data_IF_748196654642
#
_entry.id   IF_748196654642
#
_cell.length_a   1.000
_cell.length_b   1.000
_cell.length_c   1.000
_cell.angle_alpha   90.00
_cell.angle_beta   90.00
_cell.angle_gamma   90.00
#
_symmetry.space_group_name_H-M   'P 1'
#
loop_
_entity.id
_entity.type
_entity.pdbx_description
1 polymer ?
#
# COMPACT_ATOMS: atom_id res chain seq x y z
N UNK A 1 5.12 12.05 23.33
CA UNK A 1 4.35 11.10 21.65
C UNK A 1 4.67 12.39 20.92
N UNK A 2 5.13 12.58 20.43
CA UNK A 2 5.21 14.03 19.58
C UNK A 2 4.77 13.83 17.97
N UNK A 3 3.88 15.14 17.71
CA UNK A 3 3.52 14.90 16.26
C UNK A 3 4.06 14.13 15.24
N UNK A 4 3.29 13.41 14.80
CA UNK A 4 3.96 12.52 13.39
C UNK A 4 2.85 13.48 11.94
N UNK A 5 3.82 14.35 11.44
CA UNK A 5 3.49 14.61 10.27
C UNK A 5 3.26 13.05 9.12
N UNK A 6 2.55 13.02 8.82
CA UNK A 6 2.94 12.07 7.29
C UNK A 6 2.45 12.61 6.24
N UNK A 7 3.07 12.90 5.64
CA UNK A 7 2.80 14.28 4.51
C UNK A 7 2.82 13.21 3.23
N UNK A 8 1.90 12.16 3.12
CA UNK A 8 0.90 11.97 1.93
C UNK A 8 0.24 12.94 0.60
N UNK A 9 0.46 12.95 -0.32
CA UNK A 9 -0.07 13.88 -1.04
C UNK A 9 -0.67 12.98 -1.62
N UNK A 10 -2.27 13.29 -0.91
CA UNK A 10 -3.61 13.20 -2.28
C UNK A 10 -3.31 13.94 -3.17
N UNK A 11 -2.74 13.42 -4.03
CA UNK A 11 -2.87 13.98 -5.42
C UNK A 11 -4.17 13.19 -6.09
N UNK A 12 -5.36 13.58 -5.44
CA UNK A 12 -6.27 14.13 -6.94
C UNK A 12 -6.16 15.01 -7.85
N UNK A 13 -4.91 15.20 -8.03
CA UNK A 13 -4.57 16.04 -9.05
C UNK A 13 -4.90 15.78 -10.47
N UNK A 14 -5.93 16.09 -11.22
CA UNK A 14 -5.95 15.63 -13.13
C UNK A 14 -4.70 15.11 -13.51
N UNK A 15 -4.33 13.94 -13.86
CA UNK A 15 -3.33 14.47 -15.14
C UNK A 15 -3.71 14.82 -16.15
N UNK A 16 -4.30 16.26 -16.54
CA UNK A 16 -4.42 16.66 -17.80
C UNK A 16 -3.07 16.71 -18.41
N UNK A 17 -2.63 15.84 -19.22
CA UNK A 17 -1.94 15.87 -20.66
C UNK A 17 -0.28 16.70 -20.05
N UNK A 18 0.21 15.54 -19.79
CA UNK A 18 1.83 15.70 -20.06
C UNK A 18 2.98 15.96 -18.41
N UNK A 19 2.12 15.50 -17.52
CA UNK A 19 2.97 15.20 -16.02
C UNK A 19 4.32 14.46 -16.54
N UNK A 20 5.26 14.17 -16.47
CA UNK A 20 6.55 12.94 -16.67
C UNK A 20 6.42 12.34 -15.21
N UNK A 21 5.59 12.14 -14.14
CA UNK A 21 5.67 11.99 -12.85
C UNK A 21 4.56 10.70 -12.73
N UNK A 22 4.59 9.15 -12.59
CA UNK A 22 3.84 7.94 -12.99
C UNK A 22 2.97 8.56 -11.87
N UNK A 23 1.54 8.25 -12.20
CA UNK A 23 0.53 8.84 -11.02
C UNK A 23 1.03 7.75 -9.57
N UNK A 24 1.69 7.54 -8.46
CA UNK A 24 2.06 7.07 -7.64
C UNK A 24 1.27 5.78 -7.55
N UNK A 25 2.00 4.42 -7.57
CA UNK A 25 1.31 3.31 -7.81
C UNK A 25 0.93 2.73 -6.12
N UNK A 26 0.73 3.51 -4.83
CA UNK A 26 0.29 3.19 -3.92
C UNK A 26 -1.52 3.32 -3.46
N UNK A 27 -1.73 2.67 -2.93
CA UNK A 27 -3.17 2.79 -2.78
C UNK A 27 -3.75 3.49 -1.67
N UNK A 28 -2.80 4.23 -1.23
CA UNK A 28 -3.57 5.87 -0.88
C UNK A 28 -3.01 7.15 -1.29
N UNK A 29 -2.51 6.94 -2.13
CA UNK A 29 -1.84 7.89 -3.18
C UNK A 29 -0.37 8.16 -2.91
N UNK A 30 0.50 7.76 -1.87
CA UNK A 30 1.96 7.56 -2.02
C UNK A 30 2.32 8.74 -0.99
N UNK A 31 3.07 8.51 0.07
CA UNK A 31 3.39 8.92 1.26
C UNK A 31 4.98 9.41 0.88
N UNK A 32 5.12 10.32 1.18
CA UNK A 32 6.44 11.03 0.56
C UNK A 32 7.42 10.74 1.64
N UNK A 33 7.38 11.42 2.84
CA UNK A 33 7.81 11.26 4.29
C UNK A 33 7.21 11.48 4.96
N UNK A 34 7.51 10.84 6.35
CA UNK A 34 7.04 10.85 8.02
C UNK A 34 8.33 12.05 8.82
N UNK A 35 8.00 12.82 9.30
CA UNK A 35 8.31 13.43 10.36
C UNK A 35 7.98 13.03 11.69
N UNK A 36 9.48 12.72 12.25
CA UNK A 36 9.43 12.29 14.01
C UNK A 36 10.31 13.29 14.43
N UNK A 37 10.04 13.64 15.71
CA UNK A 37 10.61 14.86 16.44
C UNK A 37 11.57 15.87 15.78
N UNK A 38 11.02 16.35 14.52
CA UNK A 38 11.52 17.23 13.45
C UNK A 38 12.94 16.47 12.52
N UNK A 39 13.17 14.98 12.55
CA UNK A 39 14.11 14.23 12.05
C UNK A 39 12.89 13.81 10.30
N UNK A 40 13.43 13.90 9.27
CA UNK A 40 12.66 13.29 8.35
C UNK A 40 13.29 12.18 7.68
N UNK A 41 12.20 11.11 7.63
CA UNK A 41 11.96 9.73 6.61
C UNK A 41 11.35 9.97 6.03
N UNK A 42 12.47 9.78 4.50
CA UNK A 42 11.68 9.90 3.30
C UNK A 42 11.70 8.46 2.82
N UNK A 43 10.50 8.23 2.18
CA UNK A 43 10.08 6.87 2.02
C UNK A 43 10.18 6.42 0.30
N UNK A 44 10.51 5.24 0.11
CA UNK A 44 10.70 4.22 -0.95
C UNK A 44 9.93 3.91 -1.83
N UNK A 45 9.77 3.77 -2.94
CA UNK A 45 8.56 2.62 -3.23
C UNK A 45 8.90 1.38 -4.41
N UNK A 46 7.95 0.56 -4.25
CA UNK A 46 7.94 -0.40 -5.77
C UNK A 46 7.21 -0.24 -7.02
N UNK A 47 6.87 -0.50 -7.56
CA UNK A 47 5.79 -0.35 -9.19
C UNK A 47 4.11 -0.86 -7.85
N UNK A 48 4.18 -1.25 -7.44
CA UNK A 48 3.04 -1.71 -6.86
C UNK A 48 2.46 -0.61 -5.58
N UNK A 49 3.74 -0.26 -4.91
CA UNK A 49 3.48 0.79 -3.96
C UNK A 49 3.73 0.41 -2.26
N UNK A 50 4.56 -0.70 -2.19
CA UNK A 50 5.38 -1.13 -0.75
C UNK A 50 6.25 -0.46 -0.80
N UNK A 51 6.31 0.13 0.21
CA UNK A 51 7.61 0.76 0.86
C UNK A 51 8.75 -0.03 1.03
N UNK A 52 9.96 -0.10 -0.07
CA UNK A 52 11.47 -0.65 0.28
C UNK A 52 12.63 -0.18 0.81
N UNK A 53 11.79 1.05 0.87
CA UNK A 53 13.55 1.75 1.76
C UNK A 53 13.06 2.65 2.56
N UNK A 54 13.54 3.47 3.34
CA UNK A 54 13.62 4.99 4.08
C UNK A 54 14.60 5.37 4.23
N UNK A 55 14.76 6.86 3.83
CA UNK A 55 16.20 7.22 3.84
C UNK A 55 16.10 8.57 5.11
N UNK A 56 17.20 8.91 5.43
CA UNK A 56 17.28 10.42 6.46
C UNK A 56 17.24 11.58 5.74
N UNK A 57 17.55 12.43 6.36
CA UNK A 57 17.74 13.91 5.25
C UNK A 57 19.55 13.94 4.95
N UNK A 58 19.65 13.26 5.06
CA UNK A 58 21.22 13.50 4.71
C UNK A 58 21.34 12.10 3.34
N UNK A 59 19.98 11.24 3.22
CA UNK A 59 19.76 10.35 2.05
C UNK A 59 20.31 8.95 2.68
N UNK A 60 20.81 8.62 3.66
CA UNK A 60 21.47 7.64 4.40
C UNK A 60 20.26 6.65 4.81
N UNK A 61 20.08 5.26 4.14
CA UNK A 61 19.49 4.09 4.45
C UNK A 61 19.79 4.44 6.09
N UNK A 62 18.07 4.30 6.45
CA UNK A 62 17.89 3.62 7.43
C UNK A 62 16.52 2.58 7.67
N UNK A 63 15.84 1.96 6.96
CA UNK A 63 15.08 1.35 6.49
C UNK A 63 14.99 0.75 5.24
N UNK A 64 14.93 -0.92 5.32
CA UNK A 64 14.79 -1.49 3.76
C UNK A 64 14.39 -2.62 4.24
N UNK A 65 12.90 -3.40 3.76
CA UNK A 65 12.50 -4.19 3.51
C UNK A 65 12.11 -5.21 1.99
N UNK A 66 12.03 -6.45 1.76
CA UNK A 66 11.17 -6.86 0.48
C UNK A 66 9.98 -7.16 0.97
N UNK A 67 8.81 -7.47 -0.01
CA UNK A 67 7.85 -7.78 0.27
C UNK A 67 7.07 -9.20 -0.81
N UNK A 68 6.62 -9.92 0.14
CA UNK A 68 6.07 -11.16 -0.87
C UNK A 68 4.82 -10.46 -1.81
N UNK A 69 4.48 -11.65 -2.55
CA UNK A 69 3.06 -11.55 -3.12
C UNK A 69 2.10 -10.83 -2.71
N UNK A 70 2.42 -11.43 -1.31
CA UNK A 70 0.65 -10.83 -0.41
C UNK A 70 1.13 -10.38 0.81
N UNK A 71 2.45 -9.12 0.46
CA UNK A 71 2.72 -7.82 1.54
C UNK A 71 3.10 -8.28 2.42
N UNK A 72 3.37 -9.90 2.99
CA UNK A 72 4.20 -10.49 3.98
C UNK A 72 5.67 -9.92 3.70
N UNK A 73 5.92 -9.11 4.93
CA UNK A 73 7.67 -9.10 4.83
C UNK A 73 8.47 -9.60 6.58
N UNK A 74 9.46 -9.40 6.06
CA UNK A 74 10.12 -9.80 7.82
C UNK A 74 10.29 -11.41 8.27
N UNK A 75 9.37 -12.02 8.03
CA UNK A 75 9.07 -13.30 8.17
C UNK A 75 9.93 -14.27 7.40
N UNK A 76 9.78 -14.20 6.17
CA UNK A 76 10.69 -15.38 5.47
C UNK A 76 12.07 -14.53 4.47
N UNK A 77 12.65 -15.67 4.60
CA UNK A 77 13.73 -15.61 3.71
C UNK A 77 14.27 -14.70 2.69
N UNK A 78 12.96 -14.39 1.61
CA UNK A 78 12.72 -13.68 0.30
C UNK A 78 12.00 -12.48 0.86
N UNK A 79 11.75 -11.97 2.09
CA UNK A 79 11.04 -10.73 2.85
C UNK A 79 12.06 -10.29 3.80
N UNK A 80 13.08 -10.18 3.76
CA UNK A 80 14.40 -9.88 4.51
C UNK A 80 13.94 -8.40 4.97
N UNK A 81 13.80 -8.07 5.83
CA UNK A 81 14.06 -6.33 6.71
C UNK A 81 15.68 -6.40 6.88
N UNK A 82 15.59 -4.70 7.15
CA UNK A 82 16.81 -4.45 8.03
C UNK A 82 16.85 -2.97 8.29
N UNK A 83 17.18 -2.99 9.70
CA UNK A 83 16.95 -1.67 10.42
C UNK A 83 15.28 -1.76 10.77
N UNK A 84 14.99 -0.34 11.61
CA UNK A 84 13.64 -0.39 12.26
C UNK A 84 13.19 0.89 11.70
N UNK A 85 11.43 0.70 11.37
CA UNK A 85 10.93 1.79 11.00
C UNK A 85 9.41 1.90 12.04
N UNK A 86 9.00 2.74 12.91
CA UNK A 86 7.76 3.05 13.60
C UNK A 86 6.61 3.34 12.52
N UNK A 87 7.04 3.85 11.41
CA UNK A 87 5.58 3.66 10.40
C UNK A 87 4.88 2.82 9.53
N UNK A 88 3.55 2.71 10.49
CA UNK A 88 2.68 1.71 9.54
C UNK A 88 2.08 1.30 8.74
N UNK A 89 2.83 2.69 7.53
CA UNK A 89 2.85 2.48 6.13
C UNK A 89 3.43 1.58 5.86
N UNK A 90 3.42 0.53 5.41
CA UNK A 90 4.39 -0.73 4.63
C UNK A 90 3.59 -0.96 3.34
N UNK A 91 3.33 -2.20 3.47
CA UNK A 91 2.80 -2.97 2.06
C UNK A 91 1.85 -2.15 1.66
N UNK A 92 1.64 -1.63 0.43
CA UNK A 92 0.77 -0.66 -0.91
C UNK A 92 0.51 0.48 -0.19
N UNK A 93 1.79 1.05 1.20
CA UNK A 93 1.68 2.38 2.04
C UNK A 93 -0.05 2.22 2.78
N UNK A 94 -0.32 0.84 2.78
CA UNK A 94 -2.13 1.16 3.82
C UNK A 94 -1.15 0.78 5.51
N UNK A 95 -2.00 0.87 5.90
CA UNK A 95 -1.83 1.36 7.76
C UNK A 95 -1.93 -0.11 7.92
N UNK A 96 -0.73 -1.07 8.65
CA UNK A 96 -0.49 -2.06 9.17
C UNK A 96 -0.34 -2.07 10.77
N UNK A 97 -1.43 -2.94 10.75
CA UNK A 97 -1.46 -3.10 12.62
C UNK A 97 -0.48 -4.03 13.15
N UNK A 98 0.20 -4.03 14.47
CA UNK A 98 0.90 -4.93 15.27
C UNK A 98 0.82 -6.21 15.59
N UNK A 99 -0.40 -6.74 14.84
CA UNK A 99 -1.00 -7.93 15.05
C UNK A 99 -0.87 -8.39 13.46
N UNK A 100 -0.04 -8.12 12.52
CA UNK A 100 -0.18 -8.56 11.17
C UNK A 100 -1.07 -8.09 10.43
N UNK A 101 -2.01 -7.37 10.65
CA UNK A 101 -3.40 -7.35 9.71
C UNK A 101 -3.50 -5.89 8.71
N UNK A 102 -3.30 -5.75 7.73
CA UNK A 102 -3.28 -4.70 6.40
C UNK A 102 -4.72 -4.24 6.53
N UNK A 103 -4.61 -3.05 6.40
CA UNK A 103 -6.18 -2.25 6.64
C UNK A 103 -6.15 -1.72 5.17
N UNK A 104 -7.19 -2.67 4.21
CA UNK A 104 -7.34 -2.48 2.66
C UNK A 104 -8.69 -0.85 2.74
N UNK A 105 -8.73 -0.49 3.60
CA UNK A 105 -10.09 0.88 3.94
C UNK A 105 -11.45 -0.04 4.53
N UNK A 106 -12.07 -0.79 4.11
CA UNK A 106 -13.51 -1.63 4.12
C UNK A 106 -12.91 -2.91 5.00
N UNK A 107 -11.86 -3.16 4.43
CA UNK A 107 -12.06 -4.58 5.49
C UNK A 107 -10.40 -4.73 5.76
N UNK A 108 -9.84 -5.55 7.03
CA UNK A 108 -8.77 -5.79 7.52
C UNK A 108 -8.28 -7.14 6.56
N UNK A 109 -7.36 -7.31 6.16
CA UNK A 109 -6.60 -8.46 5.71
C UNK A 109 -5.58 -9.07 6.24
N UNK A 110 -5.73 -10.37 6.50
CA UNK A 110 -4.26 -11.21 7.27
C UNK A 110 -3.47 -11.24 6.02
N UNK A 111 -1.67 -10.89 6.49
CA UNK A 111 -1.07 -11.20 5.74
C UNK A 111 -0.36 -12.29 5.74
N UNK A 112 -0.61 -13.24 6.52
CA UNK A 112 -0.06 -14.85 6.98
C UNK A 112 -0.61 -15.13 5.89
N UNK A 113 -2.28 -14.86 5.67
CA UNK A 113 -3.03 -15.70 5.00
C UNK A 113 -3.11 -15.34 3.90
N UNK A 114 -2.87 -13.99 3.57
CA UNK A 114 -3.39 -13.47 2.43
C UNK A 114 -4.86 -13.63 2.24
N UNK A 115 -5.92 -13.26 3.31
CA UNK A 115 -7.09 -13.28 3.38
C UNK A 115 -7.89 -12.35 3.85
N UNK A 116 -9.26 -11.97 3.65
CA UNK A 116 -10.03 -11.18 4.20
C UNK A 116 -10.61 -11.64 5.35
N UNK A 117 -10.47 -11.00 6.78
CA UNK A 117 -10.93 -11.08 7.73
C UNK A 117 -12.56 -11.50 7.90
N UNK A 118 -12.83 -10.05 6.92
CA UNK A 118 -14.23 -9.84 6.91
C UNK A 118 -15.16 -10.15 5.66
N UNK A 119 -15.89 -10.67 5.62
CA UNK A 119 -16.57 -11.34 4.75
C UNK A 119 -17.19 -9.59 3.42
N UNK A 120 -16.84 -10.32 2.11
CA UNK A 120 -17.44 -8.99 1.13
C UNK A 120 -18.83 -8.02 1.81
N UNK A 121 -18.78 -6.98 1.57
CA UNK A 121 -20.11 -6.14 1.87
C UNK A 121 -21.14 -6.20 0.41
N UNK A 122 -19.83 -6.43 -0.68
CA UNK A 122 -20.78 -6.23 -2.26
C UNK A 122 -21.18 -7.53 -2.02
N UNK A 123 -21.08 -8.44 -1.64
CA UNK A 123 -21.21 -10.34 -1.64
C UNK A 123 -20.55 -10.68 -2.96
N UNK A 124 -21.17 -11.35 -4.11
CA UNK A 124 -20.68 -12.27 -4.76
C UNK A 124 -20.14 -11.22 -6.25
N UNK A 125 -20.09 -10.22 -6.00
CA UNK A 125 -19.87 -9.18 -7.27
C UNK A 125 -18.50 -9.47 -7.80
N UNK A 126 -17.73 -9.81 -6.65
CA UNK A 126 -16.07 -9.90 -7.17
C UNK A 126 -15.83 -11.57 -7.53
N UNK A 127 -16.80 -12.44 -7.35
CA UNK A 127 -16.68 -13.97 -7.48
C UNK A 127 -17.71 -14.49 -6.19
N UNK A 128 -17.31 -15.80 -6.41
CA UNK A 128 -17.55 -17.50 -5.29
C UNK A 128 -17.24 -16.50 -4.13
N UNK A 129 -16.02 -16.74 -4.17
CA UNK A 129 -15.21 -16.52 -2.83
C UNK A 129 -15.57 -15.31 -2.08
N UNK A 130 -16.11 -14.81 -1.25
CA UNK A 130 -16.12 -13.90 -0.22
C UNK A 130 -14.86 -13.39 0.44
N UNK A 131 -14.11 -13.54 0.44
CA UNK A 131 -12.64 -14.06 1.61
C UNK A 131 -11.57 -13.83 0.49
N UNK A 132 -11.44 -13.83 -1.06
CA UNK A 132 -10.63 -13.88 -1.48
C UNK A 132 -9.60 -12.31 -1.46
N UNK A 133 -8.30 -12.04 -1.64
CA UNK A 133 -8.09 -11.02 -1.93
C UNK A 133 -7.53 -10.76 -3.40
N UNK A 134 -8.07 -10.12 -4.11
CA UNK A 134 -7.66 -9.59 -5.61
C UNK A 134 -7.83 -11.12 -6.72
N UNK A 135 -8.64 -12.03 -6.16
CA UNK A 135 -8.85 -12.95 -7.65
C UNK A 135 -7.53 -13.69 -7.05
N UNK A 136 -6.55 -14.13 -6.01
CA UNK A 136 -5.09 -14.83 -5.95
C UNK A 136 -4.01 -14.17 -6.77
N UNK A 137 -4.24 -13.16 -7.40
CA UNK A 137 -3.24 -12.74 -8.62
C UNK A 137 -2.90 -11.02 -7.45
N UNK A 138 -2.14 -10.97 -6.82
CA UNK A 138 -1.76 -9.70 -6.18
C UNK A 138 -0.32 -9.10 -6.40
N UNK A 139 0.33 -9.54 -7.82
CA UNK A 139 1.13 -9.13 -8.30
C UNK A 139 0.84 -8.15 -9.38
N UNK A 140 -0.57 -8.47 -10.13
CA UNK A 140 -0.71 -7.47 -11.36
C UNK A 140 -2.25 -7.01 -10.86
N UNK A 141 -2.64 -6.57 -10.11
CA UNK A 141 -4.10 -6.19 -9.43
C UNK A 141 -3.96 -5.67 -7.98
N UNK A 142 -4.19 -5.25 -7.32
CA UNK A 142 -4.38 -4.38 -6.03
C UNK A 142 -5.66 -3.81 -6.06
N UNK A 143 -6.40 -4.08 -4.50
CA UNK A 143 -7.55 -3.68 -4.19
C UNK A 143 -7.56 -2.29 -3.30
N UNK A 144 -7.85 -1.39 -4.03
CA UNK A 144 -7.51 0.48 -3.65
C UNK A 144 -8.33 0.98 -2.51
N UNK A 145 -9.73 0.38 -2.20
CA UNK A 145 -10.94 -0.07 -1.27
C UNK A 145 -10.94 -0.88 -0.14
N UNK A 146 -10.70 -2.01 -0.29
CA UNK A 146 -11.02 -3.54 -0.27
C UNK A 146 -12.58 -3.89 -0.23
N UNK A 147 -12.41 -3.37 -1.71
CA UNK A 147 -13.99 -4.14 -2.20
C UNK A 147 -13.63 -4.61 -3.44
N UNK A 148 -13.11 -4.02 -4.78
CA UNK A 148 -12.70 -4.72 -6.13
C UNK A 148 -11.58 -4.57 -6.08
N UNK A 149 -10.89 -5.40 -7.04
CA UNK A 149 -9.80 -4.95 -7.71
C UNK A 149 -9.40 -4.57 -8.71
N UNK A 150 -8.37 -3.80 -8.66
CA UNK A 150 -8.13 -2.31 -9.53
C UNK A 150 -6.69 -3.04 -9.97
N UNK A 151 -5.93 -3.33 -11.51
CA UNK A 151 -5.17 -3.56 -12.10
C UNK A 151 -4.00 -2.51 -11.91
N UNK A 152 -2.83 -3.12 -11.27
CA UNK A 152 -1.49 -2.28 -10.91
C UNK A 152 -0.89 -1.60 -12.60
N UNK A 153 -1.10 -0.36 -12.15
CA UNK A 153 -0.82 0.52 -13.38
C UNK A 153 -1.96 1.65 -13.95
N UNK A 154 -3.16 0.78 -13.82
CA UNK A 154 -4.19 2.07 -14.71
C UNK A 154 -4.64 2.58 -12.91
N UNK A 155 -4.24 3.81 -13.15
CA UNK A 155 -4.73 4.88 -12.52
C UNK A 155 -6.32 4.77 -11.83
N UNK A 156 -6.28 4.76 -10.76
CA UNK A 156 -7.45 5.10 -9.50
C UNK A 156 -8.36 5.98 -10.64
N UNK A 157 -7.94 6.70 -11.45
CA UNK A 157 -8.79 8.12 -12.09
C UNK A 157 -9.72 6.86 -13.13
N UNK A 158 -8.63 6.41 -13.64
CA UNK A 158 -9.50 5.06 -15.25
C UNK A 158 -10.59 4.26 -14.72
N UNK A 159 -10.47 3.89 -13.13
CA UNK A 159 -11.44 3.15 -12.34
C UNK A 159 -12.53 4.22 -12.16
N UNK A 160 -12.30 5.14 -11.32
CA UNK A 160 -13.68 6.17 -10.96
C UNK A 160 -14.45 6.06 -12.89
N UNK A 161 -13.50 6.73 -13.83
CA UNK A 161 -14.21 6.88 -14.99
C UNK A 161 -14.81 5.53 -15.85
N UNK A 162 -14.56 4.57 -15.57
CA UNK A 162 -15.04 3.69 -16.48
C UNK A 162 -16.89 3.17 -15.09
N UNK A 163 -17.37 3.97 -14.37
CA UNK A 163 -18.20 3.26 -13.66
C UNK A 163 -18.26 2.20 -12.87
N UNK A 164 -17.08 1.82 -12.35
CA UNK A 164 -17.06 0.77 -11.66
C UNK A 164 -18.37 -0.13 -11.17
N UNK A 165 -19.07 -1.28 -11.65
CA UNK A 165 -20.11 -2.18 -11.50
C UNK A 165 -19.51 -2.75 -10.19
#
# INVERSE_FOLDING_TARGET
MKLVAVVATAVLSRCSHGCPQPCLPSGIGGLLYTIRDGAPSFKHYNSRGDVVAATNALGVLTYQAAYEAFGQHGDTPSSQEWGETDDRQQANTKDEDPHGNLNEGFRYRDLDTGVFLARDQLGYQDGPNLYTYVQQNPFTKFDPQGLSSAYAGVSAQRWLNSGGY
#
